data_IF_204364181396
#
_entry.id   IF_204364181396
#
_cell.length_a   1.000
_cell.length_b   1.000
_cell.length_c   1.000
_cell.angle_alpha   90.00
_cell.angle_beta   90.00
_cell.angle_gamma   90.00
#
_symmetry.space_group_name_H-M   'P 1'
#
loop_
_entity.id
_entity.type
_entity.pdbx_description
1 polymer ?
#
# COMPACT_ATOMS: atom_id res chain seq x y z
N UNK A 1 11.86 11.45 5.35
CA UNK A 1 10.89 12.16 4.39
C UNK A 1 10.53 11.87 2.61
N UNK A 2 10.51 10.86 2.68
CA UNK A 2 9.67 9.80 1.54
C UNK A 2 8.07 10.26 1.21
N UNK A 3 7.91 9.40 2.51
CA UNK A 3 6.36 9.13 3.31
C UNK A 3 5.56 10.72 3.21
N UNK A 4 6.01 11.79 3.90
CA UNK A 4 5.27 12.97 3.86
C UNK A 4 5.71 13.62 2.55
N UNK A 5 6.83 14.02 1.62
CA UNK A 5 6.27 14.08 0.07
C UNK A 5 4.95 13.29 -0.33
N UNK A 6 4.59 12.23 -0.18
CA UNK A 6 3.59 11.71 -0.50
C UNK A 6 2.24 11.85 -0.15
N UNK A 7 1.94 11.87 1.56
CA UNK A 7 1.14 11.91 2.03
C UNK A 7 0.58 13.48 2.24
N UNK A 8 1.43 14.48 2.80
CA UNK A 8 1.45 16.16 2.65
C UNK A 8 1.17 16.38 1.22
N UNK A 9 2.66 16.16 0.46
CA UNK A 9 2.60 17.08 -0.91
C UNK A 9 1.67 16.57 -2.09
N UNK A 10 1.53 15.19 -1.87
CA UNK A 10 1.12 14.72 -3.36
C UNK A 10 1.98 14.70 -4.32
N UNK A 11 3.00 14.21 -4.20
CA UNK A 11 4.07 13.97 -4.89
C UNK A 11 3.66 12.52 -5.77
N UNK A 12 3.77 12.60 -7.37
CA UNK A 12 3.77 11.18 -7.92
C UNK A 12 4.68 10.43 -7.33
N UNK A 13 5.13 9.17 -6.54
CA UNK A 13 5.76 7.74 -6.45
C UNK A 13 6.23 7.15 -7.89
N UNK A 14 7.59 7.59 -7.79
CA UNK A 14 8.17 6.00 -9.21
C UNK A 14 8.50 4.79 -8.27
N UNK A 15 8.74 4.22 -9.21
CA UNK A 15 8.83 2.55 -9.16
C UNK A 15 10.16 2.60 -7.81
N UNK A 16 11.15 3.36 -8.12
CA UNK A 16 12.38 3.41 -7.38
C UNK A 16 12.38 4.13 -6.15
N UNK A 17 11.50 4.68 -5.86
CA UNK A 17 11.20 5.46 -4.73
C UNK A 17 10.09 4.36 -4.02
N UNK A 18 9.04 3.85 -4.87
CA UNK A 18 8.00 2.84 -4.01
C UNK A 18 8.97 2.00 -3.56
N UNK A 19 9.91 1.44 -3.90
CA UNK A 19 10.90 -0.14 -3.74
C UNK A 19 11.87 0.67 -2.80
N UNK A 20 12.57 1.82 -2.56
CA UNK A 20 13.11 2.01 -1.65
C UNK A 20 12.09 2.41 -0.46
N UNK A 21 10.99 2.43 -0.80
CA UNK A 21 9.90 3.07 0.69
C UNK A 21 9.56 1.29 1.50
N UNK A 22 9.69 0.52 0.58
CA UNK A 22 9.42 -1.84 0.76
C UNK A 22 8.15 -1.14 0.39
N UNK A 23 7.23 -0.54 -0.80
CA UNK A 23 6.15 -0.79 -0.92
C UNK A 23 5.72 -1.87 -2.39
N UNK A 24 7.09 -1.88 -2.93
CA UNK A 24 7.31 -3.21 -3.69
C UNK A 24 8.74 -3.88 -3.45
N UNK A 25 8.23 -5.34 -4.15
CA UNK A 25 9.37 -6.37 -3.84
C UNK A 25 10.31 -6.36 -4.83
N UNK A 26 10.10 -5.43 -5.98
CA UNK A 26 10.97 -5.73 -6.96
C UNK A 26 10.71 -5.24 -8.57
N UNK A 27 11.85 -4.52 -8.75
CA UNK A 27 11.55 -3.66 -10.08
C UNK A 27 12.01 -4.10 -11.53
N UNK A 28 11.18 -4.64 -12.68
CA UNK A 28 11.26 -5.02 -13.60
C UNK A 28 11.01 -4.39 -15.01
N UNK A 29 12.02 -4.68 -16.35
CA UNK A 29 10.77 -3.86 -17.35
C UNK A 29 9.69 -3.87 -17.48
N UNK A 30 9.56 -3.01 -18.35
CA UNK A 30 8.19 -2.79 -18.73
C UNK A 30 7.85 -4.14 -19.55
N UNK A 31 6.13 -4.67 -19.49
CA UNK A 31 5.56 -5.53 -20.14
C UNK A 31 5.83 -7.10 -19.71
N UNK A 32 7.12 -7.08 -18.53
CA UNK A 32 7.39 -8.46 -18.29
C UNK A 32 6.22 -8.84 -16.80
N UNK A 33 6.36 -7.77 -16.37
CA UNK A 33 5.77 -7.65 -14.82
C UNK A 33 4.97 -9.36 -14.60
N UNK A 34 4.01 -9.41 -15.25
CA UNK A 34 3.42 -10.75 -15.36
C UNK A 34 4.08 -12.04 -15.47
N UNK A 35 5.37 -12.27 -16.37
CA UNK A 35 6.16 -13.32 -16.37
C UNK A 35 6.98 -13.08 -14.73
N UNK A 36 7.17 -12.33 -14.98
CA UNK A 36 8.36 -11.79 -13.57
C UNK A 36 7.09 -12.38 -12.30
N UNK A 37 5.82 -12.03 -12.23
CA UNK A 37 5.01 -12.51 -11.21
C UNK A 37 4.85 -14.15 -10.81
N UNK A 38 4.09 -14.55 -11.84
CA UNK A 38 4.04 -16.35 -12.37
C UNK A 38 5.58 -16.65 -12.05
N UNK A 39 6.93 -16.53 -12.31
CA UNK A 39 7.57 -16.88 -12.21
C UNK A 39 7.94 -17.11 -10.63
N UNK A 40 7.70 -16.17 -9.91
CA UNK A 40 7.51 -15.75 -8.18
C UNK A 40 6.59 -16.73 -7.75
N UNK A 41 5.19 -16.57 -8.24
CA UNK A 41 4.08 -18.08 -8.03
C UNK A 41 4.70 -19.17 -8.21
N UNK A 42 5.34 -19.41 -8.99
CA UNK A 42 6.16 -21.08 -9.63
C UNK A 42 7.20 -21.51 -8.36
N UNK A 43 7.88 -20.69 -7.75
CA UNK A 43 9.20 -20.75 -6.84
C UNK A 43 8.28 -20.77 -5.74
N UNK A 44 7.35 -20.23 -5.41
CA UNK A 44 6.85 -20.74 -3.83
C UNK A 44 5.56 -22.08 -4.11
N UNK A 45 5.11 -22.33 -5.35
CA UNK A 45 4.56 -23.14 -5.09
C UNK A 45 5.08 -25.03 -4.44
N UNK A 46 6.30 -24.95 -5.46
CA UNK A 46 7.33 -25.98 -5.13
C UNK A 46 7.78 -26.11 -3.83
N UNK A 47 6.99 -25.39 -2.79
CA UNK A 47 7.65 -25.28 -1.30
C UNK A 47 6.27 -26.24 -0.55
N UNK A 48 6.23 -26.72 0.59
CA UNK A 48 5.59 -27.10 1.53
C UNK A 48 4.66 -26.13 1.91
N UNK A 49 3.29 -26.36 1.88
CA UNK A 49 2.48 -25.26 2.20
C UNK A 49 1.75 -24.89 3.76
N UNK A 50 2.36 -25.61 4.48
CA UNK A 50 2.64 -26.08 5.73
C UNK A 50 3.86 -25.00 6.28
N UNK A 51 5.04 -25.29 5.72
CA UNK A 51 6.03 -24.77 5.77
C UNK A 51 6.06 -22.65 5.57
N UNK A 52 5.14 -22.85 4.88
CA UNK A 52 5.02 -21.00 4.07
C UNK A 52 4.80 -20.61 5.29
N UNK A 53 3.01 -21.36 5.58
CA UNK A 53 2.05 -20.57 6.28
C UNK A 53 3.00 -20.33 7.72
N UNK A 54 3.72 -21.04 8.33
CA UNK A 54 3.79 -21.15 9.77
C UNK A 54 5.41 -19.82 9.42
N UNK A 55 6.05 -19.90 8.49
CA UNK A 55 7.17 -18.86 8.52
C UNK A 55 6.65 -17.63 8.05
N UNK A 56 5.53 -17.24 7.52
CA UNK A 56 4.16 -16.32 7.04
C UNK A 56 4.16 -15.66 8.65
N UNK A 57 3.87 -16.63 9.54
CA UNK A 57 2.93 -16.01 10.89
C UNK A 57 4.10 -15.52 11.54
N UNK A 58 5.30 -16.47 11.60
CA UNK A 58 6.40 -16.06 12.30
C UNK A 58 6.88 -14.55 11.86
N UNK A 59 7.01 -14.66 10.62
CA UNK A 59 7.81 -12.99 10.34
C UNK A 59 6.78 -12.01 9.80
N UNK A 60 5.22 -12.13 9.98
CA UNK A 60 4.02 -11.03 10.56
C UNK A 60 4.01 -10.55 12.04
N UNK A 61 4.60 -11.96 12.98
CA UNK A 61 4.27 -11.17 14.85
C UNK A 61 3.49 -10.73 14.87
N UNK A 62 2.92 -9.88 15.89
CA UNK A 62 1.58 -9.54 16.90
C UNK A 62 1.61 -7.97 15.58
N UNK A 63 0.08 -7.81 15.37
CA UNK A 63 -0.29 -7.04 14.28
C UNK A 63 -1.43 -5.68 15.15
N UNK A 64 -1.63 -6.22 16.71
CA UNK A 64 -2.55 -5.00 17.79
C UNK A 64 -2.15 -4.11 16.92
N UNK A 65 -1.03 -3.56 17.27
CA UNK A 65 -0.48 -2.20 17.20
C UNK A 65 -0.72 -1.41 15.77
N UNK A 66 -0.64 -2.30 14.42
CA UNK A 66 -1.18 -2.19 12.81
C UNK A 66 -2.74 -1.63 13.19
N UNK A 67 -3.65 -2.99 13.67
CA UNK A 67 -4.98 -2.68 13.99
C UNK A 67 -5.19 -1.17 14.51
N UNK A 68 -5.03 -1.19 15.68
CA UNK A 68 -4.95 0.07 16.88
C UNK A 68 -4.57 1.38 15.57
N UNK A 69 -3.45 1.53 14.90
CA UNK A 69 -3.25 2.19 13.83
C UNK A 69 -4.80 2.36 12.89
N UNK A 70 -4.75 1.36 12.59
CA UNK A 70 -5.60 1.39 11.45
C UNK A 70 -7.19 1.85 11.97
N UNK A 71 -7.85 1.62 13.18
CA UNK A 71 -8.93 2.11 13.62
C UNK A 71 -8.68 3.54 14.11
N UNK A 72 -7.21 4.48 14.17
CA UNK A 72 -7.16 5.69 14.84
C UNK A 72 -7.18 6.56 13.45
N UNK A 73 -7.14 6.06 11.99
CA UNK A 73 -6.53 6.28 10.83
C UNK A 73 -7.93 6.17 10.42
N UNK A 74 -8.92 5.41 10.68
CA UNK A 74 -10.74 5.23 10.15
C UNK A 74 -11.07 6.33 10.74
N UNK A 75 -11.25 6.38 12.08
CA UNK A 75 -11.42 7.48 12.79
C UNK A 75 -11.46 8.98 12.33
N UNK A 76 -9.93 9.09 12.14
CA UNK A 76 -9.87 10.69 11.29
C UNK A 76 -9.91 11.06 10.34
N UNK A 77 -10.22 10.17 9.71
CA UNK A 77 -10.63 9.79 7.83
C UNK A 77 -12.36 10.18 8.31
N UNK A 78 -13.13 9.46 9.39
CA UNK A 78 -14.60 9.69 9.01
C UNK A 78 -14.42 11.26 9.83
N UNK A 79 -14.28 11.88 10.63
CA UNK A 79 -13.64 13.60 10.90
C UNK A 79 -13.83 14.38 9.39
N UNK A 80 -12.61 13.45 8.99
CA UNK A 80 -12.27 14.75 8.10
C UNK A 80 -13.44 14.63 6.48
N UNK A 81 -13.97 13.82 6.79
CA UNK A 81 -15.03 13.73 5.72
C UNK A 81 -16.59 14.73 5.87
N UNK A 82 -16.65 14.88 7.31
CA UNK A 82 -17.79 15.84 8.07
C UNK A 82 -17.05 17.27 7.68
N UNK A 83 -16.11 17.53 7.52
CA UNK A 83 -15.34 18.81 7.46
C UNK A 83 -15.93 19.43 5.89
N UNK A 84 -16.81 20.60 6.64
CA UNK A 84 -17.48 21.25 5.61
C UNK A 84 -16.08 21.90 4.60
N UNK A 85 -14.64 21.94 4.80
CA UNK A 85 -13.23 22.53 3.70
C UNK A 85 -13.59 21.11 2.92
N UNK A 86 -13.69 19.94 3.35
CA UNK A 86 -13.57 18.69 2.69
C UNK A 86 -14.36 18.60 1.61
N UNK A 87 -15.22 18.58 2.22
CA UNK A 87 -16.26 18.54 1.17
C UNK A 87 -16.78 19.22 0.27
N UNK A 88 -16.62 20.43 0.17
CA UNK A 88 -16.77 21.59 -0.51
C UNK A 88 -15.41 21.04 -2.15
N UNK A 89 -14.26 20.68 -1.41
CA UNK A 89 -13.12 20.28 -2.26
C UNK A 89 -13.04 19.01 -3.01
N UNK A 90 -13.96 18.52 -2.42
CA UNK A 90 -14.06 16.62 -3.05
C UNK A 90 -15.34 17.04 -3.94
N UNK A 91 -16.31 17.86 -3.93
CA UNK A 91 -17.31 18.42 -4.59
C UNK A 91 -16.66 19.02 -6.02
N UNK A 92 -15.89 19.91 -6.12
CA UNK A 92 -14.82 20.34 -6.86
C UNK A 92 -14.01 19.36 -8.00
N UNK A 93 -13.40 18.59 -7.16
CA UNK A 93 -12.51 18.09 -7.86
C UNK A 93 -13.57 16.66 -8.70
N UNK A 94 -15.02 16.68 -8.34
CA UNK A 94 -15.99 15.52 -9.07
C UNK A 94 -16.33 16.15 -9.96
N UNK A 95 -16.61 17.69 -10.15
CA UNK A 95 -17.01 18.17 -10.57
C UNK A 95 -16.14 18.71 -12.27
N UNK A 96 -14.60 18.74 -11.95
CA UNK A 96 -13.67 18.69 -13.05
C UNK A 96 -13.19 17.10 -13.38
N UNK A 97 -13.71 16.41 -13.15
CA UNK A 97 -13.45 14.84 -13.83
C UNK A 97 -14.52 14.41 -14.65
N UNK A 98 -15.82 15.07 -14.15
CA UNK A 98 -17.22 14.53 -15.00
C UNK A 98 -16.83 15.67 -16.67
#
# INVERSE_FOLDING_TARGET
AGAFRFFCLGDTLRAEDARALGLVAEIVPGGTVEEAALGRARQLVKKPVAALLQTRGLLKGNTEALCDRIDQEISLFQQALQDDTTLRRLQRIARLAA
#
